data_IF_522392617544
#
_entry.id   IF_522392617544
#
_cell.length_a   1.000
_cell.length_b   1.000
_cell.length_c   1.000
_cell.angle_alpha   90.00
_cell.angle_beta   90.00
_cell.angle_gamma   90.00
#
_symmetry.space_group_name_H-M   'P 1'
#
loop_
_entity.id
_entity.type
_entity.pdbx_description
1 polymer ?
#
# COMPACT_ATOMS: atom_id res chain seq x y z
N UNK A 1 -24.05 -8.57 16.58
CA UNK A 1 -22.86 -8.03 16.78
C UNK A 1 -22.30 -7.69 15.23
N UNK A 2 -22.63 -6.62 14.50
CA UNK A 2 -22.40 -6.44 13.43
C UNK A 2 -21.80 -5.05 12.74
N UNK A 3 -21.22 -4.31 13.05
CA UNK A 3 -20.31 -3.18 13.53
C UNK A 3 -19.41 -3.17 12.36
N UNK A 4 -18.34 -4.52 11.91
CA UNK A 4 -17.16 -4.25 12.39
C UNK A 4 -16.50 -4.39 10.59
N UNK A 5 -17.31 -4.83 9.45
CA UNK A 5 -17.22 -5.38 8.42
C UNK A 5 -17.06 -3.24 7.22
N UNK A 6 -17.77 -2.83 7.62
CA UNK A 6 -17.78 -1.50 6.95
C UNK A 6 -16.45 -0.58 6.57
N UNK A 7 -16.24 -0.27 8.14
CA UNK A 7 -15.02 0.20 8.40
C UNK A 7 -13.95 -0.25 7.78
N UNK A 8 -13.41 -1.79 7.69
CA UNK A 8 -12.20 -2.36 6.83
C UNK A 8 -12.63 -1.75 5.83
N UNK A 9 -13.53 -2.39 4.76
CA UNK A 9 -14.04 -1.93 3.31
C UNK A 9 -13.21 -0.23 3.48
N UNK A 10 -13.31 0.65 4.18
CA UNK A 10 -13.23 1.99 4.16
C UNK A 10 -11.62 2.19 3.63
N UNK A 11 -11.21 1.73 4.58
CA UNK A 11 -10.10 1.63 4.66
C UNK A 11 -8.79 1.41 3.84
N UNK A 12 -9.61 0.11 3.38
CA UNK A 12 -8.62 -0.26 2.25
C UNK A 12 -9.14 0.50 0.84
N UNK A 13 -9.67 1.27 0.71
CA UNK A 13 -10.54 1.94 -0.31
C UNK A 13 -9.46 3.52 -0.02
N UNK A 14 -9.28 3.50 1.32
CA UNK A 14 -8.84 4.77 1.42
C UNK A 14 -7.09 4.53 1.04
N UNK A 15 -6.36 3.92 1.44
CA UNK A 15 -5.09 3.09 1.06
C UNK A 15 -4.96 3.06 -0.91
N UNK A 16 -5.99 2.94 -1.28
CA UNK A 16 -5.66 2.66 -2.90
C UNK A 16 -5.79 4.08 -3.36
N UNK A 17 -6.54 4.88 -2.93
CA UNK A 17 -6.26 6.56 -3.38
C UNK A 17 -5.10 7.13 -2.90
N UNK A 18 -4.56 6.93 -1.67
CA UNK A 18 -3.61 7.70 -1.61
C UNK A 18 -2.54 6.95 -2.13
N UNK A 19 -2.25 5.59 -2.36
CA UNK A 19 -1.17 5.28 -3.29
C UNK A 19 -1.22 5.66 -4.67
N UNK A 20 -2.81 5.77 -5.69
CA UNK A 20 -2.96 6.03 -6.72
C UNK A 20 -2.70 8.02 -7.00
N UNK A 21 -2.72 8.39 -5.87
CA UNK A 21 -2.52 9.77 -5.78
C UNK A 21 -0.53 9.62 -6.03
N UNK A 22 -0.50 9.31 -4.63
CA UNK A 22 1.28 9.28 -4.86
C UNK A 22 2.27 8.89 -6.30
N UNK A 23 1.36 7.59 -6.62
CA UNK A 23 1.85 7.47 -7.77
C UNK A 23 1.65 8.53 -9.16
N UNK A 24 0.52 8.66 -9.18
CA UNK A 24 -0.06 10.26 -9.93
C UNK A 24 1.63 11.15 -9.80
N UNK A 25 1.81 11.41 -8.76
CA UNK A 25 2.58 12.41 -8.33
C UNK A 25 3.89 11.91 -8.68
N UNK A 26 4.38 10.75 -8.49
CA UNK A 26 5.60 10.22 -9.11
C UNK A 26 6.62 10.30 -7.35
N UNK A 27 5.96 9.98 -6.60
CA UNK A 27 6.17 9.88 -5.48
C UNK A 27 6.60 8.33 -4.96
N UNK A 28 7.52 7.91 -4.35
CA UNK A 28 8.09 6.58 -3.52
C UNK A 28 7.20 6.14 -2.63
N UNK A 29 6.55 6.79 -1.99
CA UNK A 29 5.81 6.55 -0.79
C UNK A 29 4.74 7.23 -0.23
N UNK A 30 3.75 6.89 0.13
CA UNK A 30 2.84 7.54 0.93
C UNK A 30 2.47 7.38 2.57
N UNK A 31 1.98 8.40 3.09
CA UNK A 31 1.53 8.20 4.47
C UNK A 31 0.76 7.32 4.84
N UNK A 32 0.26 6.22 5.63
CA UNK A 32 -0.56 6.05 6.01
C UNK A 32 -1.37 6.52 7.13
N UNK A 33 -2.91 6.55 6.70
CA UNK A 33 -4.10 7.55 7.81
C UNK A 33 -4.24 6.85 8.99
N UNK A 34 -3.61 5.55 9.16
CA UNK A 34 -4.26 4.89 10.65
C UNK A 34 -2.65 4.93 11.64
N UNK A 35 -1.99 4.40 10.81
CA UNK A 35 -0.59 4.07 11.83
C UNK A 35 0.75 5.35 11.26
N UNK A 36 0.01 6.31 10.77
CA UNK A 36 1.81 7.42 10.23
C UNK A 36 2.92 6.85 9.95
N UNK A 37 2.43 5.47 9.38
CA UNK A 37 3.60 4.96 8.83
C UNK A 37 4.11 5.03 7.55
N UNK A 38 5.24 4.68 6.81
CA UNK A 38 5.58 4.64 5.08
C UNK A 38 4.94 4.19 4.78
N UNK A 39 4.50 4.01 3.23
CA UNK A 39 4.07 2.70 2.57
C UNK A 39 4.45 2.60 0.97
N UNK A 40 5.63 1.89 0.85
CA UNK A 40 6.01 2.04 -0.92
C UNK A 40 5.22 1.59 -2.27
N UNK A 41 5.10 3.07 -2.58
CA UNK A 41 4.10 2.97 -3.76
C UNK A 41 4.82 1.62 -5.04
N UNK A 42 4.19 1.71 -5.66
CA UNK A 42 4.57 0.88 -7.26
C UNK A 42 5.66 1.76 -8.00
N UNK A 43 5.93 2.88 -8.16
CA UNK A 43 6.82 4.15 -8.75
C UNK A 43 8.44 3.56 -8.43
N UNK A 44 8.21 3.72 -6.78
CA UNK A 44 9.74 3.11 -6.20
C UNK A 44 9.91 1.72 -6.67
N UNK A 45 9.26 0.99 -6.46
CA UNK A 45 9.88 -0.45 -6.83
C UNK A 45 9.92 -0.77 -8.22
N UNK A 46 9.00 -0.02 -9.15
CA UNK A 46 9.21 0.01 -10.79
C UNK A 46 10.74 0.66 -11.32
N UNK A 47 10.63 1.46 -10.25
CA UNK A 47 12.78 2.44 -10.25
C UNK A 47 13.32 1.19 -10.04
N UNK A 48 13.50 0.77 -9.16
CA UNK A 48 14.31 -0.17 -8.40
C UNK A 48 14.70 -1.62 -9.15
N UNK A 49 13.23 -1.73 -10.31
CA UNK A 49 13.48 -3.21 -10.24
C UNK A 49 13.18 -4.29 -9.61
N UNK A 50 13.33 -4.51 -8.17
CA UNK A 50 13.67 -5.00 -7.21
C UNK A 50 12.34 -5.39 -6.21
N UNK A 51 12.10 -6.82 -6.08
CA UNK A 51 10.52 -6.67 -5.02
C UNK A 51 11.44 -6.57 -3.35
N UNK A 52 11.03 -5.80 -3.27
CA UNK A 52 11.34 -5.13 -1.63
C UNK A 52 11.21 -6.42 -0.48
N UNK A 53 10.53 -7.28 -0.59
CA UNK A 53 10.07 -8.28 0.22
C UNK A 53 9.78 -8.39 1.61
N UNK A 54 9.31 -6.50 2.26
CA UNK A 54 8.68 -6.23 3.27
C UNK A 54 7.26 -6.55 3.37
N UNK A 55 6.57 -7.31 2.29
CA UNK A 55 5.05 -7.22 2.91
C UNK A 55 4.40 -5.79 2.11
N UNK A 56 5.08 -4.93 0.84
CA UNK A 56 4.22 -3.95 0.43
C UNK A 56 2.67 -4.18 -0.03
N UNK A 57 1.62 -3.47 0.48
CA UNK A 57 0.45 -3.50 0.15
C UNK A 57 -0.23 -3.75 -1.57
N UNK A 58 0.65 -2.92 -2.64
CA UNK A 58 0.81 -2.89 -3.81
C UNK A 58 1.93 -3.17 -4.81
N UNK A 59 2.39 -4.98 -4.32
CA UNK A 59 3.47 -5.14 -5.33
C UNK A 59 2.96 -5.15 -6.40
N UNK A 60 3.84 -4.48 -7.55
CA UNK A 60 3.83 -4.86 -9.09
C UNK A 60 4.18 -6.52 -9.29
N UNK A 61 4.65 -7.38 -9.11
CA UNK A 61 5.13 -8.54 -8.72
C UNK A 61 4.47 -9.46 -8.47
N UNK A 62 3.38 -9.35 -7.82
CA UNK A 62 2.25 -10.12 -7.14
C UNK A 62 3.11 -10.46 -5.51
N UNK A 63 4.40 -10.17 -5.13
CA UNK A 63 4.50 -11.03 -4.04
C UNK A 63 3.91 -10.77 -2.48
N UNK A 64 3.74 -11.45 -1.87
CA UNK A 64 2.77 -11.67 -0.84
C UNK A 64 3.70 -12.53 0.33
N UNK A 65 4.33 -11.84 1.46
CA UNK A 65 4.80 -11.76 2.58
C UNK A 65 4.35 -13.44 3.33
N UNK A 66 4.51 -14.32 3.05
CA UNK A 66 3.77 -15.21 3.58
C UNK A 66 3.64 -14.92 5.16
N UNK A 67 2.48 -15.20 5.78
CA UNK A 67 3.00 -15.50 7.98
C UNK A 67 3.24 -16.31 8.20
N UNK A 68 4.37 -16.03 8.78
CA UNK A 68 4.72 -17.89 9.60
C UNK A 68 4.17 -17.30 10.86
#
# INVERSE_FOLDING_TARGET
MSRNKNKKNNLKQQYRILHDEAVKNGEDYYKDPVTGGIVSTEVRLKRMRKCCKYGCRHCPWGFKKRKS
#
